data_IF_041459593366
#
_entry.id   IF_041459593366
#
_cell.length_a   1.000
_cell.length_b   1.000
_cell.length_c   1.000
_cell.angle_alpha   90.00
_cell.angle_beta   90.00
_cell.angle_gamma   90.00
#
_symmetry.space_group_name_H-M   'P 1'
#
loop_
_entity.id
_entity.type
_entity.pdbx_description
1 polymer ?
#
# COMPACT_ATOMS: atom_id res chain seq x y z
N UNK A 1 -15.89 5.25 4.21
CA UNK A 1 -15.56 3.52 4.56
C UNK A 1 -14.69 3.77 3.18
N UNK A 2 -13.73 3.71 2.78
CA UNK A 2 -13.06 3.41 1.41
C UNK A 2 -12.68 1.96 1.30
N UNK A 3 -13.05 1.35 0.37
CA UNK A 3 -12.62 0.16 -0.57
C UNK A 3 -11.96 0.63 -1.64
N UNK A 4 -10.61 0.09 -1.66
CA UNK A 4 -9.55 0.39 -3.09
C UNK A 4 -9.24 -0.77 -3.77
N UNK A 5 -9.55 -1.22 -4.82
CA UNK A 5 -9.28 -2.09 -5.49
C UNK A 5 -8.06 -1.79 -6.45
N UNK A 6 -6.74 -2.46 -6.00
CA UNK A 6 -5.96 -2.35 -6.55
C UNK A 6 -5.51 -3.60 -7.97
N UNK A 7 -5.32 -2.41 -8.86
CA UNK A 7 -5.15 -3.59 -10.10
C UNK A 7 -3.97 -4.81 -9.94
N UNK A 8 -4.86 -6.58 -9.80
CA UNK A 8 -3.26 -7.05 -9.38
C UNK A 8 -3.43 -7.61 -8.04
N UNK A 9 -3.72 -6.51 -7.41
CA UNK A 9 -3.40 -6.85 -5.66
C UNK A 9 -4.70 -7.22 -4.87
N UNK A 10 -4.84 -7.55 -3.74
CA UNK A 10 -5.50 -7.63 -2.54
C UNK A 10 -6.73 -5.98 -2.69
N UNK A 11 -7.52 -6.22 -2.18
CA UNK A 11 -8.67 -5.23 -1.65
C UNK A 11 -8.42 -4.44 -0.46
N UNK A 12 -7.74 -3.08 -0.28
CA UNK A 12 -7.94 -2.57 0.81
C UNK A 12 -8.99 -1.66 1.54
N UNK A 13 -9.40 -2.26 2.72
CA UNK A 13 -10.49 -1.57 3.38
C UNK A 13 -10.02 -0.41 3.79
N UNK A 14 -10.41 0.76 4.23
CA UNK A 14 -9.52 2.03 4.57
C UNK A 14 -10.93 2.60 5.51
N UNK A 15 -10.67 3.16 6.83
CA UNK A 15 -11.73 3.05 7.94
C UNK A 15 -11.29 4.78 8.51
N UNK A 16 -12.67 4.78 8.73
CA UNK A 16 -12.01 6.34 9.58
C UNK A 16 -11.02 6.41 10.55
N UNK A 17 -11.00 5.60 11.41
CA UNK A 17 -9.44 5.44 12.17
C UNK A 17 -7.91 5.20 11.50
N UNK A 18 -8.32 5.00 10.25
CA UNK A 18 -6.53 5.34 9.40
C UNK A 18 -6.66 6.39 8.65
N UNK A 19 -7.27 7.57 8.75
CA UNK A 19 -7.43 8.66 8.13
C UNK A 19 -6.73 9.67 9.51
N UNK A 20 -7.42 9.52 10.85
CA UNK A 20 -6.41 9.79 12.22
C UNK A 20 -5.10 9.94 12.05
N UNK A 21 -5.08 8.70 11.71
CA UNK A 21 -2.94 8.98 11.04
C UNK A 21 -1.78 9.55 10.21
N UNK A 22 -3.34 10.36 9.28
CA UNK A 22 -2.54 11.62 8.57
C UNK A 22 -2.53 12.77 9.02
N UNK A 23 -2.90 13.26 10.38
CA UNK A 23 -2.42 14.49 11.07
C UNK A 23 -1.34 14.47 10.77
N UNK A 24 -0.64 15.54 11.25
CA UNK A 24 0.23 16.63 11.15
C UNK A 24 1.18 15.43 12.43
N UNK A 25 2.24 15.22 12.11
CA UNK A 25 3.32 14.94 13.28
C UNK A 25 2.90 13.45 13.76
N UNK A 26 2.07 12.84 13.06
CA UNK A 26 1.63 11.17 13.65
C UNK A 26 2.38 10.26 12.72
N UNK A 27 2.51 9.42 13.28
CA UNK A 27 2.79 7.80 12.01
C UNK A 27 2.25 7.46 11.46
N UNK A 28 2.43 7.36 9.90
CA UNK A 28 1.69 6.49 9.39
C UNK A 28 1.53 4.99 9.64
N UNK A 29 0.01 4.63 9.53
CA UNK A 29 -0.06 3.05 10.10
C UNK A 29 0.40 2.19 8.40
N UNK A 30 0.12 1.14 8.83
CA UNK A 30 0.23 -0.08 7.90
C UNK A 30 -0.59 0.06 6.94
N UNK A 31 -1.50 0.18 7.19
CA UNK A 31 -2.99 0.54 6.25
C UNK A 31 -2.78 1.31 4.98
N UNK A 32 -2.57 2.75 5.85
CA UNK A 32 -2.33 4.31 4.71
C UNK A 32 -0.84 3.83 4.34
N UNK A 33 0.45 3.25 4.79
CA UNK A 33 1.29 3.19 3.96
C UNK A 33 0.94 2.04 2.64
N UNK A 34 0.17 0.89 2.59
CA UNK A 34 -0.19 -0.16 2.29
C UNK A 34 -0.74 0.52 0.93
N UNK A 35 -2.13 1.50 1.28
CA UNK A 35 -3.08 2.08 0.63
C UNK A 35 -1.76 2.80 -0.62
N UNK A 36 -1.24 3.95 -0.02
CA UNK A 36 -0.24 4.53 -0.89
C UNK A 36 0.48 4.47 -1.82
N UNK A 37 1.69 3.12 -1.45
CA UNK A 37 2.41 2.43 -2.30
C UNK A 37 1.43 1.59 -3.41
N UNK A 38 0.14 1.14 -3.33
CA UNK A 38 -0.83 0.70 -3.96
C UNK A 38 -1.58 1.49 -5.22
N UNK A 39 -1.66 2.89 -4.96
CA UNK A 39 -1.99 3.89 -5.70
C UNK A 39 -0.81 4.37 -6.45
N UNK A 40 0.25 4.35 -6.15
CA UNK A 40 1.49 4.76 -7.17
C UNK A 40 1.27 3.74 -8.03
N UNK A 41 1.51 2.20 -7.67
CA UNK A 41 2.15 1.12 -8.40
C UNK A 41 0.66 1.39 -9.80
N UNK A 42 -0.36 1.38 -9.47
CA UNK A 42 -1.33 1.30 -10.45
C UNK A 42 -1.57 3.30 -10.92
N UNK A 43 -0.99 4.00 -10.76
CA UNK A 43 -0.44 5.05 -11.62
C UNK A 43 0.73 4.76 -12.37
N UNK A 44 1.54 4.05 -12.14
CA UNK A 44 3.11 3.54 -12.72
C UNK A 44 2.00 2.63 -13.96
N UNK A 45 1.45 1.73 -13.48
CA UNK A 45 0.93 0.44 -14.65
C UNK A 45 0.26 1.62 -15.80
N UNK A 46 -0.56 2.34 -15.06
CA UNK A 46 -1.01 3.14 -16.34
C UNK A 46 -0.65 4.30 -17.47
N UNK A 47 0.49 4.32 -16.60
CA UNK A 47 1.66 5.64 -17.32
C UNK A 47 2.45 4.76 -18.26
N UNK A 48 2.93 3.86 -17.71
CA UNK A 48 4.27 3.04 -18.74
C UNK A 48 3.62 1.28 -17.82
N UNK A 49 3.32 0.60 -18.64
CA UNK A 49 3.21 -0.75 -18.20
C UNK A 49 4.13 -1.75 -18.30
N UNK A 50 5.31 -1.08 -19.13
CA UNK A 50 6.64 -1.92 -19.11
C UNK A 50 7.11 -1.54 -17.85
N UNK A 51 7.53 -0.01 -17.88
CA UNK A 51 8.58 -0.13 -15.91
C UNK A 51 8.05 -1.18 -14.90
N UNK A 52 6.07 -1.01 -14.69
CA UNK A 52 5.13 -1.37 -13.80
C UNK A 52 5.52 -2.94 -13.59
N UNK A 53 5.96 -3.57 -15.02
CA UNK A 53 5.69 -5.18 -15.05
C UNK A 53 7.25 -5.55 -14.47
N UNK A 54 8.38 -4.92 -14.41
CA UNK A 54 9.59 -5.15 -13.53
C UNK A 54 9.46 -4.91 -12.40
N UNK A 55 8.44 -3.74 -12.18
CA UNK A 55 8.59 -3.50 -10.43
C UNK A 55 7.91 -4.39 -9.55
N UNK A 56 7.89 -4.92 -8.24
CA UNK A 56 7.57 -5.75 -7.10
C UNK A 56 7.53 -4.65 -5.63
N UNK A 57 6.27 -4.57 -5.07
CA UNK A 57 6.60 -3.40 -3.87
C UNK A 57 5.77 -4.75 -2.88
N UNK A 58 6.94 -4.95 -1.98
CA UNK A 58 6.25 -5.85 -0.98
C UNK A 58 5.47 -4.79 0.15
N UNK A 59 4.13 -5.94 0.63
CA UNK A 59 3.64 -5.49 1.78
C UNK A 59 4.71 -4.89 2.74
N UNK A 60 4.07 -3.67 3.54
CA UNK A 60 5.30 -3.36 5.37
C UNK A 60 5.00 -4.61 5.90
N UNK A 61 4.99 -5.51 5.78
CA UNK A 61 5.03 -6.61 6.92
C UNK A 61 5.72 -7.82 6.49
N UNK A 62 6.08 -7.71 5.13
CA UNK A 62 6.87 -8.41 4.41
C UNK A 62 8.44 -8.64 5.40
N UNK A 63 8.81 -7.75 5.42
CA UNK A 63 10.27 -7.38 6.10
C UNK A 63 10.25 -7.77 7.68
N UNK A 64 8.83 -7.42 8.21
CA UNK A 64 8.68 -8.07 9.46
C UNK A 64 8.59 -9.53 10.18
N UNK A 65 8.06 -10.18 8.92
CA UNK A 65 7.85 -11.41 8.84
C UNK A 65 9.33 -12.26 8.45
N UNK A 66 9.93 -11.64 7.29
CA UNK A 66 11.16 -12.12 6.96
C UNK A 66 12.10 -12.53 8.43
N UNK A 67 12.52 -11.20 8.50
CA UNK A 67 13.32 -10.86 10.22
C UNK A 67 12.50 -11.85 11.25
N UNK A 68 11.59 -12.12 11.70
CA UNK A 68 10.95 -13.19 12.00
C UNK A 68 10.89 -14.75 12.30
N UNK A 69 11.84 -14.86 11.14
CA UNK A 69 12.11 -16.22 10.71
C UNK A 69 10.89 -17.62 11.06
N UNK A 70 10.43 -16.60 10.97
CA UNK A 70 8.50 -17.47 10.43
C UNK A 70 8.02 -17.64 9.19
#
# INVERSE_FOLDING_TARGET
>A
ILKYLAIGASTLHIQYKDLEWLAPKEWLNDTIIEFGLSLWMNKLKMMDPHVAHCMHIFSPFFYTKFRSGK
#
